data_IF_720870395314
#
_entry.id   IF_720870395314
#
_cell.length_a   1.000
_cell.length_b   1.000
_cell.length_c   1.000
_cell.angle_alpha   90.00
_cell.angle_beta   90.00
_cell.angle_gamma   90.00
#
_symmetry.space_group_name_H-M   'P 1'
#
loop_
_entity.id
_entity.type
_entity.pdbx_description
1 polymer ?
#
# COMPACT_ATOMS: atom_id res chain seq x y z
N UNK A 1 -21.97 -22.51 -9.07
CA UNK A 1 -20.77 -21.94 -8.57
C UNK A 1 -20.72 -20.69 -8.21
N UNK A 2 -20.88 -19.70 -7.21
CA UNK A 2 -20.84 -17.97 -6.77
C UNK A 2 -19.61 -18.07 -7.24
N UNK A 3 -19.82 -16.99 -8.10
CA UNK A 3 -18.42 -16.00 -8.84
C UNK A 3 -17.68 -15.71 -7.19
N UNK A 4 -16.08 -15.92 -7.30
CA UNK A 4 -15.33 -15.87 -6.44
C UNK A 4 -15.73 -13.86 -6.73
N UNK A 5 -16.05 -13.18 -6.00
CA UNK A 5 -16.37 -11.44 -5.93
C UNK A 5 -14.44 -11.62 -5.55
N UNK A 6 -13.41 -11.09 -5.85
CA UNK A 6 -12.42 -10.53 -5.55
C UNK A 6 -12.97 -9.96 -4.01
N UNK A 7 -12.81 -10.58 -2.92
CA UNK A 7 -13.33 -9.61 -2.09
C UNK A 7 -12.14 -8.67 -1.34
N UNK A 8 -12.82 -7.53 -1.97
CA UNK A 8 -11.85 -6.35 -1.65
C UNK A 8 -12.30 -6.39 0.29
N UNK A 9 -10.78 -5.85 0.93
CA UNK A 9 -11.33 -5.59 2.60
C UNK A 9 -12.20 -4.91 2.76
N UNK A 10 -12.80 -4.82 3.32
CA UNK A 10 -13.72 -3.71 3.97
C UNK A 10 -12.99 -2.48 4.66
N UNK A 11 -12.84 -1.24 4.23
CA UNK A 11 -12.05 -0.02 4.04
C UNK A 11 -13.52 0.74 5.04
N UNK A 12 -12.73 1.35 6.12
CA UNK A 12 -13.41 2.48 6.59
C UNK A 12 -13.41 3.62 6.00
N UNK A 13 -14.73 4.21 5.79
CA UNK A 13 -14.82 5.57 5.20
C UNK A 13 -14.69 6.47 6.70
N UNK A 14 -13.81 8.01 5.85
CA UNK A 14 -13.61 8.84 6.52
C UNK A 14 -14.81 10.16 5.80
N UNK A 15 -15.30 10.98 6.31
CA UNK A 15 -15.72 12.65 5.56
C UNK A 15 -14.59 13.63 6.17
N UNK A 16 -13.39 14.21 5.26
CA UNK A 16 -12.74 14.85 5.27
C UNK A 16 -13.33 16.78 4.03
N UNK A 17 -13.77 17.44 4.53
CA UNK A 17 -13.87 18.87 4.26
C UNK A 17 -15.04 18.35 3.27
N UNK A 18 -15.86 18.22 3.38
CA UNK A 18 -17.04 17.43 2.65
C UNK A 18 -17.01 16.34 1.47
N UNK A 19 -15.75 15.64 1.28
CA UNK A 19 -15.78 14.89 0.35
C UNK A 19 -15.31 13.45 1.34
N UNK A 20 -16.21 11.80 0.58
CA UNK A 20 -15.83 11.15 1.27
C UNK A 20 -14.28 10.33 1.07
N UNK A 21 -13.82 9.88 2.00
CA UNK A 21 -12.80 9.40 1.12
C UNK A 21 -12.51 7.53 2.11
N UNK A 22 -12.57 6.62 1.43
CA UNK A 22 -11.73 5.12 2.27
C UNK A 22 -10.16 5.05 3.34
N UNK A 23 -10.08 4.83 4.30
CA UNK A 23 -9.02 4.85 4.78
C UNK A 23 -8.55 3.14 5.44
N UNK A 24 -7.53 3.16 5.14
CA UNK A 24 -6.87 1.97 5.88
C UNK A 24 -5.60 2.46 6.82
N UNK A 25 -4.87 1.15 7.60
CA UNK A 25 -4.29 1.60 8.00
C UNK A 25 -3.19 0.45 8.15
N UNK A 26 -2.02 0.71 7.39
CA UNK A 26 -0.61 0.15 7.32
C UNK A 26 -0.20 0.16 8.57
N UNK A 27 0.69 -1.38 8.94
CA UNK A 27 1.90 -1.23 10.18
C UNK A 27 2.95 -1.43 9.24
N UNK A 28 3.74 -1.12 9.37
CA UNK A 28 5.28 -1.14 9.36
C UNK A 28 6.04 -2.03 10.25
N UNK A 29 6.71 -3.14 9.67
CA UNK A 29 7.46 -4.15 10.39
C UNK A 29 8.17 -3.36 11.77
N UNK A 30 8.49 -2.77 11.06
CA UNK A 30 9.38 -1.24 11.94
C UNK A 30 8.05 -0.88 13.12
N UNK A 31 7.15 -1.26 13.23
CA UNK A 31 6.42 -0.74 14.22
C UNK A 31 5.47 0.78 13.99
N UNK A 32 6.02 1.48 12.43
CA UNK A 32 4.88 2.38 12.32
C UNK A 32 4.38 2.38 11.96
N UNK A 33 2.89 3.19 11.96
CA UNK A 33 1.40 3.00 11.55
C UNK A 33 1.57 4.09 10.33
N UNK A 34 0.57 3.91 9.36
CA UNK A 34 0.82 4.96 8.14
C UNK A 34 -0.84 4.88 7.63
N UNK A 35 -1.46 6.09 7.76
CA UNK A 35 -3.05 5.99 7.16
C UNK A 35 -3.04 6.30 5.96
N UNK A 36 -3.19 5.74 5.08
CA UNK A 36 -3.83 5.55 3.99
C UNK A 36 -5.46 6.36 3.56
N UNK A 37 -5.05 6.91 2.47
CA UNK A 37 -6.64 7.48 1.98
C UNK A 37 -6.68 7.60 0.49
N UNK A 38 -7.85 7.33 0.14
CA UNK A 38 -8.11 6.86 -1.28
C UNK A 38 -9.55 7.95 -1.11
N UNK A 39 -10.13 7.86 -2.75
CA UNK A 39 -11.53 7.99 -2.90
C UNK A 39 -11.92 6.74 -3.62
N UNK A 40 -11.60 6.17 -3.99
CA UNK A 40 -12.29 4.72 -4.34
C UNK A 40 -11.77 3.38 -3.16
N UNK A 41 -12.09 2.37 -3.62
CA UNK A 41 -11.94 0.88 -2.54
C UNK A 41 -10.95 0.96 -3.35
N UNK A 42 -10.15 0.51 -4.98
CA UNK A 42 -9.56 -0.37 -5.54
C UNK A 42 -8.28 1.11 -5.60
N UNK A 43 -8.34 2.07 -5.44
CA UNK A 43 -7.16 3.26 -5.32
C UNK A 43 -6.34 2.94 -3.96
N UNK A 44 -7.26 2.62 -3.05
CA UNK A 44 -6.87 2.30 -1.69
C UNK A 44 -5.83 0.72 -1.63
N UNK A 45 -6.55 0.06 -2.00
CA UNK A 45 -5.96 -1.25 -2.15
C UNK A 45 -4.72 -1.36 -3.27
N UNK A 46 -4.09 -0.26 -4.19
CA UNK A 46 -3.78 -0.23 -4.72
C UNK A 46 -2.48 0.31 -3.92
N UNK A 47 -2.58 1.50 -3.30
CA UNK A 47 -1.99 2.15 -2.17
C UNK A 47 -1.21 1.18 -1.17
N UNK A 48 -2.25 0.23 -0.71
CA UNK A 48 -1.59 -0.54 0.48
C UNK A 48 -0.78 -1.60 0.09
N UNK A 49 -1.25 -2.24 -1.22
CA UNK A 49 -0.14 -2.85 -1.81
C UNK A 49 1.25 -2.40 -2.00
N UNK A 50 1.49 -0.96 -2.81
CA UNK A 50 2.61 -0.36 -2.73
C UNK A 50 3.27 0.04 -1.11
N UNK A 51 2.40 0.49 0.08
CA UNK A 51 3.05 0.89 0.83
C UNK A 51 3.59 -0.65 1.26
N UNK A 52 2.94 -1.63 1.54
CA UNK A 52 3.70 -3.29 1.86
C UNK A 52 5.17 -3.44 1.20
N UNK A 53 4.65 -3.37 -0.41
CA UNK A 53 5.85 -3.36 -0.91
C UNK A 53 7.05 -2.45 -0.46
N UNK A 54 7.20 -0.94 -0.51
CA UNK A 54 7.83 -0.30 0.06
C UNK A 54 8.30 -0.55 1.50
N UNK A 55 7.88 -1.16 2.26
CA UNK A 55 8.16 -1.44 3.36
C UNK A 55 9.32 -3.16 3.73
N UNK A 56 8.46 -3.68 2.81
CA UNK A 56 9.45 -5.38 2.28
C UNK A 56 10.44 -4.82 1.68
N UNK A 57 10.69 -3.35 0.60
CA UNK A 57 11.67 -3.40 0.22
C UNK A 57 12.65 -2.40 1.10
N UNK A 58 11.52 -1.40 1.72
CA UNK A 58 12.65 -0.73 2.84
C UNK A 58 13.55 -1.71 3.89
N UNK A 59 13.08 -2.73 4.21
CA UNK A 59 13.03 -4.02 5.22
C UNK A 59 14.79 -4.97 4.40
N UNK A 60 14.28 -5.16 3.28
CA UNK A 60 15.00 -6.23 2.63
C UNK A 60 16.87 -4.98 2.01
N UNK A 61 16.47 -3.87 1.76
CA UNK A 61 17.40 -3.27 1.13
C UNK A 61 18.50 -2.73 2.44
N UNK A 62 18.27 -3.06 3.56
CA UNK A 62 19.23 -2.96 4.63
C UNK A 62 20.05 -4.02 4.69
N UNK A 63 19.91 -4.87 3.49
CA UNK A 63 21.04 -5.75 3.72
C UNK A 63 21.94 -6.50 2.24
N UNK A 64 21.81 -5.53 1.10
CA UNK A 64 22.45 -5.82 0.05
C UNK A 64 22.41 -3.92 -0.69
N UNK A 65 23.79 -3.99 -1.31
CA UNK A 65 24.17 -2.61 -2.32
C UNK A 65 23.49 -3.39 -3.55
N UNK A 66 22.26 -3.50 -3.86
CA UNK A 66 22.00 -3.60 -5.14
C UNK A 66 22.44 -2.94 -6.65
N UNK A 67 23.84 -3.40 -6.85
CA UNK A 67 24.68 -2.74 -8.08
C UNK A 67 23.55 -3.35 -9.65
N UNK A 68 22.58 -3.43 -9.26
CA UNK A 68 21.80 -4.54 -10.60
C UNK A 68 21.24 -2.86 -11.12
N UNK A 69 21.00 -1.90 -10.50
CA UNK A 69 20.12 -0.97 -11.06
C UNK A 69 21.31 -0.14 -12.02
N UNK A 70 22.64 -0.11 -12.16
CA UNK A 70 23.98 0.48 -13.40
C UNK A 70 24.02 -0.34 -14.33
N UNK A 71 23.18 -1.31 -14.45
CA UNK A 71 24.05 -1.94 -15.86
C UNK A 71 22.94 -1.73 -17.20
N UNK A 72 21.52 -1.51 -17.41
CA UNK A 72 20.96 -1.17 -18.16
C UNK A 72 20.53 0.27 -18.36
N UNK A 73 21.52 1.65 -18.89
CA UNK A 73 21.27 2.29 -19.67
C UNK A 73 22.06 3.27 -19.41
N UNK A 74 23.31 3.26 -20.12
CA UNK A 74 24.32 4.31 -20.60
C UNK A 74 25.26 4.65 -19.45
#
# INVERSE_FOLDING_TARGET
MAARRMMLPDYGTVSMKGTQYYRTRVTDQQGRRVSLYARTREELYQKEQEAIQQIENKTYRRSTPTVEEYCEKW
#
